data_IF_991926468765
#
_entry.id   IF_991926468765
#
_cell.length_a   1.000
_cell.length_b   1.000
_cell.length_c   1.000
_cell.angle_alpha   90.00
_cell.angle_beta   90.00
_cell.angle_gamma   90.00
#
_symmetry.space_group_name_H-M   'P 1'
#
loop_
_entity.id
_entity.type
_entity.pdbx_description
1 polymer ?
#
# COMPACT_ATOMS: atom_id res chain seq x y z
N UNK A 1 -1.40 -7.05 12.39
CA UNK A 1 -2.01 -6.47 11.65
C UNK A 1 -1.52 -5.97 10.36
N UNK A 2 -2.40 -6.16 9.24
CA UNK A 2 -1.28 -6.13 7.97
C UNK A 2 -2.11 -5.06 7.17
N UNK A 3 -0.99 -4.04 6.57
CA UNK A 3 -1.87 -2.82 6.09
C UNK A 3 -1.22 -2.78 4.57
N UNK A 4 -2.46 -1.92 3.36
CA UNK A 4 -1.16 -1.49 2.27
C UNK A 4 -0.75 -0.24 2.63
N UNK A 5 0.00 0.29 1.59
CA UNK A 5 0.75 1.34 1.58
C UNK A 5 0.02 2.71 1.24
N UNK A 6 -0.29 2.61 -0.03
CA UNK A 6 -0.86 3.68 -1.07
C UNK A 6 -2.07 4.01 -0.67
N UNK A 7 -2.73 4.88 -0.50
CA UNK A 7 -4.11 5.02 -0.26
C UNK A 7 -4.57 4.51 0.94
N UNK A 8 -4.10 3.76 1.55
CA UNK A 8 -4.15 2.78 3.04
C UNK A 8 -3.58 4.28 4.19
N UNK A 9 -2.49 3.74 4.37
CA UNK A 9 -1.52 4.58 5.00
C UNK A 9 -1.44 6.33 5.06
N UNK A 10 -0.92 6.31 3.57
CA UNK A 10 -0.73 7.11 3.07
C UNK A 10 -1.89 8.12 1.93
N UNK A 11 -1.49 9.45 1.75
CA UNK A 11 -2.17 9.77 0.05
C UNK A 11 -1.17 9.71 -0.62
N UNK A 12 -0.41 8.75 -1.05
CA UNK A 12 1.14 8.95 -1.95
C UNK A 12 0.41 8.71 -3.33
N UNK A 13 -0.84 8.55 -3.66
CA UNK A 13 -1.03 7.91 -4.92
C UNK A 13 -0.70 8.76 -6.38
N UNK A 14 -1.07 10.40 -6.15
CA UNK A 14 -0.57 10.89 -6.63
C UNK A 14 0.51 11.52 -7.14
N UNK A 15 1.50 11.53 -6.20
CA UNK A 15 2.89 11.25 -6.05
C UNK A 15 3.68 10.21 -6.88
N UNK A 16 2.97 8.92 -6.85
CA UNK A 16 3.37 8.01 -7.64
C UNK A 16 3.07 8.08 -9.10
N UNK A 17 2.18 8.09 -9.16
CA UNK A 17 1.54 8.78 -10.70
C UNK A 17 2.18 10.12 -11.36
N UNK A 18 2.98 10.63 -10.67
CA UNK A 18 3.68 11.88 -11.04
C UNK A 18 4.81 11.38 -11.35
N UNK A 19 5.57 10.49 -10.34
CA UNK A 19 6.77 10.02 -10.95
C UNK A 19 7.08 9.26 -11.89
N UNK A 20 6.08 8.41 -12.18
CA UNK A 20 6.11 7.48 -13.46
C UNK A 20 5.74 8.49 -14.90
N UNK A 21 4.75 9.24 -14.61
CA UNK A 21 4.70 10.63 -15.53
C UNK A 21 6.18 11.01 -15.89
N UNK A 22 7.40 11.34 -15.33
CA UNK A 22 8.16 12.15 -15.30
C UNK A 22 9.34 10.94 -15.84
N UNK A 23 8.97 9.87 -15.54
CA UNK A 23 10.09 8.92 -15.42
C UNK A 23 9.91 8.58 -17.11
N UNK A 24 8.99 8.05 -17.29
CA UNK A 24 8.25 7.29 -18.73
C UNK A 24 8.64 8.97 -19.86
N UNK A 25 8.47 9.97 -19.42
CA UNK A 25 8.61 11.02 -20.29
C UNK A 25 10.39 11.14 -20.58
N UNK A 26 11.35 11.14 -19.62
CA UNK A 26 12.62 11.16 -19.58
C UNK A 26 13.21 10.12 -20.42
N UNK A 27 13.04 9.49 -20.51
CA UNK A 27 12.95 7.82 -21.41
C UNK A 27 12.37 8.01 -22.60
N UNK A 28 11.53 8.15 -23.05
CA UNK A 28 10.81 7.95 -24.12
C UNK A 28 10.30 9.00 -25.14
N UNK A 29 10.00 10.17 -24.09
CA UNK A 29 9.81 11.20 -25.30
C UNK A 29 7.71 11.50 -24.60
N UNK A 30 7.34 10.46 -24.41
CA UNK A 30 5.82 10.49 -24.16
C UNK A 30 5.25 11.09 -22.97
N UNK A 31 4.10 11.41 -23.27
CA UNK A 31 3.38 12.21 -21.83
C UNK A 31 2.11 11.33 -21.69
N UNK A 32 2.42 10.17 -20.78
CA UNK A 32 0.94 9.87 -20.21
C UNK A 32 0.15 10.52 -19.14
N UNK A 33 -1.27 10.32 -20.11
CA UNK A 33 -2.04 10.92 -18.83
C UNK A 33 -2.24 10.18 -17.51
N UNK A 34 -2.39 10.66 -16.35
CA UNK A 34 -2.58 10.01 -15.31
C UNK A 34 -3.75 8.48 -15.20
N UNK A 35 -4.69 8.66 -16.11
CA UNK A 35 -5.52 7.46 -16.57
C UNK A 35 -4.26 6.47 -16.90
N UNK A 36 -3.79 6.49 -17.88
CA UNK A 36 -2.69 5.71 -19.18
C UNK A 36 -1.92 5.46 -17.94
N UNK A 37 -1.42 5.97 -16.83
CA UNK A 37 -0.48 5.83 -15.89
C UNK A 37 -0.80 4.56 -15.10
N UNK A 38 -2.04 4.51 -14.45
CA UNK A 38 -3.03 3.73 -13.61
C UNK A 38 -3.52 2.53 -14.37
N UNK A 39 -3.56 2.47 -15.95
CA UNK A 39 -3.78 1.35 -16.87
C UNK A 39 -2.64 0.30 -16.92
N UNK A 40 -1.63 0.71 -16.45
CA UNK A 40 -0.09 0.28 -16.59
C UNK A 40 0.16 -1.14 -14.91
N UNK A 41 -0.57 -0.39 -13.55
CA UNK A 41 -0.61 -0.99 -12.77
C UNK A 41 -0.81 -2.46 -12.57
N UNK A 42 -0.13 -2.88 -11.38
CA UNK A 42 -0.54 -4.28 -11.50
C UNK A 42 0.43 -5.30 -10.89
N UNK A 43 1.89 -4.90 -12.13
CA UNK A 43 3.12 -5.02 -10.90
C UNK A 43 3.92 -3.84 -10.18
N UNK A 44 4.95 -3.99 -9.67
CA UNK A 44 5.78 -3.63 -9.22
C UNK A 44 6.40 -2.20 -10.05
N UNK A 45 6.76 -1.05 -9.83
CA UNK A 45 7.36 0.25 -10.61
C UNK A 45 8.52 -0.76 -11.58
N UNK A 46 9.01 -1.39 -11.16
CA UNK A 46 10.02 -1.94 -12.28
C UNK A 46 9.09 -2.46 -13.53
N UNK A 47 8.42 -3.84 -13.31
CA UNK A 47 7.48 -4.31 -14.10
C UNK A 47 6.45 -3.06 -15.04
N UNK A 48 6.36 -2.13 -14.24
CA UNK A 48 5.32 -0.93 -15.17
C UNK A 48 6.54 -0.12 -16.08
N UNK A 49 7.64 0.12 -15.43
CA UNK A 49 8.76 0.69 -16.34
C UNK A 49 8.93 -0.18 -17.48
N UNK A 50 9.08 -1.28 -17.35
CA UNK A 50 9.63 -2.45 -18.53
C UNK A 50 8.91 -2.46 -19.46
N UNK A 51 7.40 -2.37 -19.27
CA UNK A 51 6.68 -2.53 -20.20
C UNK A 51 6.25 -0.97 -20.94
N UNK A 52 6.59 0.12 -19.88
CA UNK A 52 6.40 1.61 -20.93
C UNK A 52 7.09 1.84 -21.32
N UNK A 53 8.38 1.50 -21.10
CA UNK A 53 9.96 2.22 -21.27
C UNK A 53 10.55 1.25 -22.52
N UNK A 54 10.95 -0.14 -22.30
CA UNK A 54 10.82 -1.31 -23.27
C UNK A 54 12.65 -1.61 -22.84
N UNK A 55 12.99 -1.93 -23.41
CA UNK A 55 14.64 -2.06 -23.27
C UNK A 55 15.76 -1.51 -22.48
N UNK A 56 15.54 -0.33 -21.88
CA UNK A 56 16.52 0.58 -21.13
C UNK A 56 15.39 0.96 -20.08
N UNK A 57 14.42 -0.23 -19.78
CA UNK A 57 13.96 0.44 -18.46
C UNK A 57 14.69 0.46 -16.86
N UNK A 58 15.62 -0.74 -17.15
CA UNK A 58 16.28 -0.58 -15.65
C UNK A 58 16.85 1.12 -15.27
N UNK A 59 17.51 1.76 -16.25
CA UNK A 59 17.67 3.33 -15.91
C UNK A 59 16.72 4.05 -15.51
N UNK A 60 15.21 4.10 -16.18
CA UNK A 60 14.20 4.60 -15.61
C UNK A 60 13.60 4.22 -14.57
N UNK A 61 13.67 3.37 -13.78
CA UNK A 61 13.72 2.94 -11.76
C UNK A 61 14.11 4.02 -11.48
N UNK A 62 15.58 4.22 -12.06
CA UNK A 62 16.47 4.90 -10.93
C UNK A 62 15.76 6.69 -11.29
N UNK A 63 15.59 7.17 -12.26
CA UNK A 63 14.97 8.48 -12.61
C UNK A 63 13.43 8.28 -11.93
N UNK A 64 12.40 7.51 -11.59
CA UNK A 64 11.52 7.11 -11.00
C UNK A 64 11.51 6.93 -9.20
N UNK A 65 12.61 6.48 -8.85
CA UNK A 65 12.71 6.50 -7.66
C UNK A 65 13.50 7.85 -6.99
N UNK A 66 14.57 8.29 -7.93
CA UNK A 66 14.89 9.83 -7.37
C UNK A 66 13.61 10.97 -7.26
N UNK A 67 12.68 10.95 -8.38
CA UNK A 67 11.29 11.54 -8.72
C UNK A 67 10.51 11.34 -7.35
N UNK A 68 10.02 9.89 -7.23
CA UNK A 68 9.12 10.19 -6.38
C UNK A 68 9.24 10.61 -4.94
N UNK A 69 11.39 9.84 -4.49
CA UNK A 69 11.17 10.38 -3.22
C UNK A 69 11.20 12.01 -3.26
N UNK A 70 12.03 13.02 -4.58
CA UNK A 70 11.75 14.37 -4.39
C UNK A 70 10.32 14.72 -3.59
N UNK A 71 8.97 13.90 -4.83
CA UNK A 71 7.92 14.16 -4.82
C UNK A 71 7.18 14.17 -3.20
N UNK A 72 7.68 13.10 -2.70
CA UNK A 72 7.07 12.68 -1.52
C UNK A 72 7.11 13.39 -0.53
N UNK A 73 8.29 14.23 -0.07
CA UNK A 73 8.67 15.00 0.91
C UNK A 73 6.93 16.06 0.96
N UNK A 74 6.00 16.40 0.38
CA UNK A 74 4.35 17.04 -0.23
C UNK A 74 3.47 16.50 0.99
N UNK A 75 3.97 14.78 0.51
CA UNK A 75 2.86 13.90 1.74
C UNK A 75 3.92 13.34 3.01
N UNK A 76 4.29 14.51 3.98
CA UNK A 76 5.49 13.83 4.60
C UNK A 76 4.44 12.99 5.84
N UNK A 77 2.89 13.21 5.93
CA UNK A 77 2.45 12.85 7.22
C UNK A 77 1.42 10.93 6.78
N UNK A 78 1.34 10.23 7.45
CA UNK A 78 0.51 9.38 7.49
C UNK A 78 -1.28 9.99 7.06
N UNK A 79 -1.99 9.25 6.75
CA UNK A 79 -3.66 9.71 7.07
C UNK A 79 -3.99 9.78 8.23
N UNK A 80 -4.74 11.10 8.56
CA UNK A 80 -5.40 11.68 9.95
C UNK A 80 -5.29 9.98 10.84
N UNK A 81 -5.21 9.92 12.31
CA UNK A 81 -5.01 8.89 12.93
C UNK A 81 -4.58 7.76 12.71
N UNK A 82 -3.91 7.91 12.01
CA UNK A 82 -2.89 6.29 11.54
C UNK A 82 -1.75 6.42 12.52
N UNK A 83 -0.76 7.65 12.81
CA UNK A 83 0.13 7.68 13.81
C UNK A 83 -0.05 7.20 14.82
N UNK A 84 -0.85 7.46 15.22
CA UNK A 84 -1.56 7.09 16.83
C UNK A 84 -2.26 5.80 16.94
N UNK A 85 -2.35 5.40 16.30
CA UNK A 85 -3.11 4.21 15.83
C UNK A 85 -1.73 3.36 16.06
N UNK A 86 -0.71 3.62 15.04
CA UNK A 86 0.19 2.52 15.14
C UNK A 86 1.05 2.49 16.69
N UNK A 87 1.21 3.57 16.92
CA UNK A 87 2.09 3.83 18.00
C UNK A 87 1.05 2.81 19.30
N UNK A 88 0.09 2.64 18.99
CA UNK A 88 -1.03 2.08 20.09
C UNK A 88 -0.77 0.61 20.24
N UNK A 89 -0.53 0.13 18.52
CA UNK A 89 -0.53 -0.98 18.46
C UNK A 89 0.67 -1.67 18.76
N UNK A 90 1.95 -0.73 18.54
CA UNK A 90 2.95 -0.72 19.46
C UNK A 90 3.10 -1.49 20.73
N UNK A 91 2.49 -0.73 21.27
CA UNK A 91 2.36 -0.33 22.82
C UNK A 91 1.99 -1.55 23.34
N UNK A 92 0.72 -2.05 22.75
CA UNK A 92 0.10 -2.78 23.35
C UNK A 92 0.72 -4.08 22.70
N UNK A 93 1.64 -4.46 22.06
CA UNK A 93 2.30 -5.70 21.26
C UNK A 93 1.65 -6.40 20.42
N UNK A 94 1.32 -5.66 19.08
CA UNK A 94 0.54 -6.07 18.05
C UNK A 94 1.39 -6.03 17.13
N UNK A 95 1.67 -7.27 16.30
CA UNK A 95 2.54 -7.42 15.31
C UNK A 95 1.64 -6.39 14.18
N UNK A 96 3.00 -5.90 13.67
CA UNK A 96 2.21 -5.08 12.29
C UNK A 96 2.75 -5.63 11.43
N UNK A 97 2.51 -5.20 9.97
CA UNK A 97 2.93 -5.60 8.92
C UNK A 97 2.73 -5.11 7.35
N UNK A 98 3.13 -4.53 6.74
CA UNK A 98 3.17 -3.63 5.86
C UNK A 98 3.14 -5.00 4.37
N UNK A 99 1.82 -5.35 3.11
CA UNK A 99 1.94 -6.04 2.33
C UNK A 99 1.98 -5.28 1.38
N UNK A 100 2.11 -4.53 0.36
CA UNK A 100 1.92 -3.77 -0.81
C UNK A 100 2.41 -4.00 -2.13
N UNK A 101 2.00 -3.15 -2.79
CA UNK A 101 2.10 -3.51 -4.45
C UNK A 101 3.22 -3.01 -5.01
N UNK A 102 3.63 -2.27 -4.45
CA UNK A 102 5.18 -1.44 -4.64
C UNK A 102 6.26 -2.56 -4.64
N UNK A 103 7.25 -1.89 -5.28
CA UNK A 103 8.38 -2.19 -5.39
C UNK A 103 9.41 -2.03 -3.93
N UNK A 104 10.21 -3.09 -3.86
CA UNK A 104 11.08 -3.01 -2.17
C UNK A 104 11.46 -1.10 -2.10
N UNK A 105 11.94 -0.51 -2.83
CA UNK A 105 12.74 0.45 -2.70
C UNK A 105 11.92 1.54 -2.61
N UNK A 106 11.21 1.34 -3.33
CA UNK A 106 9.74 2.67 -3.57
C UNK A 106 9.11 2.62 -1.87
N UNK A 107 8.70 1.62 -1.36
CA UNK A 107 8.09 1.20 -0.07
C UNK A 107 9.19 1.85 0.85
N UNK A 108 10.41 1.39 0.55
CA UNK A 108 11.15 1.86 2.04
C UNK A 108 11.01 3.61 1.84
N UNK A 109 11.49 3.89 0.45
CA UNK A 109 11.33 5.56 0.73
C UNK A 109 10.01 6.22 1.54
N UNK A 110 8.71 5.32 0.92
CA UNK A 110 7.44 5.91 1.93
C UNK A 110 7.60 6.05 3.25
N UNK A 111 7.96 4.72 3.71
CA UNK A 111 8.00 4.45 5.59
C UNK A 111 8.97 5.02 5.58
N UNK A 112 10.28 5.91 5.07
CA UNK A 112 11.26 6.76 5.79
C UNK A 112 10.71 7.81 5.57
N UNK A 113 10.23 8.56 4.40
CA UNK A 113 9.49 9.56 4.48
C UNK A 113 8.33 10.32 5.52
N UNK A 114 7.59 9.10 5.41
CA UNK A 114 6.16 9.06 6.78
C UNK A 114 6.80 9.09 8.44
N UNK A 115 8.18 8.52 8.03
CA UNK A 115 8.63 8.32 9.93
C UNK A 115 7.71 7.17 10.67
N UNK A 116 7.55 6.09 9.83
CA UNK A 116 6.67 4.86 10.36
C UNK A 116 7.68 3.36 10.19
N UNK A 117 8.61 3.21 9.34
CA UNK A 117 9.54 2.56 9.32
C UNK A 117 9.16 1.25 10.57
N UNK A 118 9.96 1.60 11.79
CA UNK A 118 10.55 1.09 12.98
C UNK A 118 8.57 0.55 13.15
N UNK A 119 7.88 0.70 12.98
CA UNK A 119 6.68 0.62 13.80
C UNK A 119 6.01 -0.82 12.97
N UNK A 120 6.79 -1.72 11.89
CA UNK A 120 6.06 -2.65 11.12
C UNK A 120 7.52 -3.82 11.36
N UNK A 121 7.27 -5.62 11.54
CA UNK A 121 8.07 -6.03 11.70
C UNK A 121 8.53 -6.70 10.14
N UNK A 122 7.71 -6.62 9.37
CA UNK A 122 8.30 -6.57 8.63
C UNK A 122 7.13 -6.30 7.09
N UNK A 123 7.75 -6.09 5.94
CA UNK A 123 7.62 -5.30 4.82
C UNK A 123 7.40 -6.18 3.78
N UNK A 124 6.37 -6.06 3.11
CA UNK A 124 6.49 -7.31 1.89
C UNK A 124 6.15 -6.85 0.60
N UNK A 125 6.94 -6.43 -0.50
CA UNK A 125 6.50 -5.62 -1.64
C UNK A 125 5.71 -6.60 -2.57
N UNK A 126 5.82 -6.07 -3.48
CA UNK A 126 5.07 -6.85 -4.65
C UNK A 126 6.12 -7.38 -5.54
N UNK A 127 5.77 -8.18 -6.74
CA UNK A 127 6.32 -8.18 -7.79
C UNK A 127 6.57 -7.52 -8.90
N UNK A 128 7.50 -8.05 -9.80
CA UNK A 128 7.73 -7.41 -11.23
C UNK A 128 7.02 -8.04 -12.48
N UNK A 129 6.41 -9.31 -11.96
CA UNK A 129 5.45 -10.28 -12.80
C UNK A 129 4.03 -10.17 -12.68
N UNK A 130 3.59 -9.47 -11.08
CA UNK A 130 2.29 -9.39 -11.12
C UNK A 130 2.14 -9.47 -10.02
N UNK A 131 0.49 -9.38 -9.33
CA UNK A 131 0.24 -9.82 -8.32
C UNK A 131 0.49 -10.93 -7.44
N UNK A 132 0.73 -10.59 -6.07
CA UNK A 132 1.49 -11.61 -5.39
C UNK A 132 0.93 -11.73 -3.34
N UNK A 133 0.12 -10.18 -3.51
CA UNK A 133 -0.12 -9.91 -2.36
C UNK A 133 -1.06 -11.26 -1.06
N UNK A 134 -2.02 -12.14 -1.63
CA UNK A 134 -2.39 -13.49 -1.38
C UNK A 134 -1.25 -14.25 -0.38
N UNK A 135 -0.55 -14.42 -1.15
CA UNK A 135 0.85 -15.41 -0.71
C UNK A 135 1.19 -14.96 0.02
N UNK A 136 1.86 -13.14 0.16
CA UNK A 136 2.40 -12.21 0.74
C UNK A 136 1.96 -12.03 2.40
N UNK A 137 0.63 -12.20 2.01
CA UNK A 137 0.12 -12.30 3.91
C UNK A 137 -0.04 -13.46 4.07
N UNK A 138 -0.53 -14.44 3.25
CA UNK A 138 -0.22 -15.89 4.26
C UNK A 138 1.03 -16.21 4.55
N UNK A 139 2.03 -15.75 4.03
CA UNK A 139 3.28 -15.79 4.59
C UNK A 139 4.02 -15.21 5.90
N UNK A 140 3.53 -13.86 6.11
CA UNK A 140 3.24 -13.15 7.44
C UNK A 140 2.61 -13.83 8.32
N UNK A 141 1.70 -14.46 7.93
CA UNK A 141 0.38 -14.93 8.86
C UNK A 141 1.53 -15.95 9.69
N UNK A 142 1.90 -16.92 8.83
CA UNK A 142 2.74 -18.10 8.96
C UNK A 142 3.98 -17.74 10.43
N UNK A 143 4.43 -16.64 9.52
CA UNK A 143 5.86 -16.25 10.30
C UNK A 143 5.32 -16.11 11.76
N UNK A 144 3.76 -15.60 11.80
CA UNK A 144 3.44 -15.14 13.30
C UNK A 144 3.19 -16.29 13.82
N UNK A 145 2.58 -16.96 13.03
CA UNK A 145 1.78 -18.36 14.05
C UNK A 145 0.44 -18.28 14.70
N UNK A 146 0.12 -17.14 14.04
CA UNK A 146 -1.13 -17.31 14.46
C UNK A 146 -2.40 -18.06 13.58
N UNK A 147 -4.04 -18.02 13.85
CA UNK A 147 -4.72 -18.56 12.82
C UNK A 147 -5.04 -17.38 11.60
N UNK A 148 -5.19 -17.83 10.38
CA UNK A 148 -5.37 -16.06 9.95
C UNK A 148 -6.78 -15.74 10.19
N UNK A 149 -7.81 -16.21 10.60
CA UNK A 149 -9.10 -15.37 11.00
C UNK A 149 -8.60 -14.37 11.91
N UNK A 150 -7.29 -14.31 13.00
CA UNK A 150 -7.51 -13.44 13.41
C UNK A 150 -6.50 -12.37 13.07
N UNK A 151 -6.29 -12.36 11.74
CA UNK A 151 -5.36 -11.54 11.05
C UNK A 151 -6.49 -10.17 10.63
N UNK A 152 -6.14 -9.27 10.79
CA UNK A 152 -6.94 -8.07 10.08
C UNK A 152 -5.89 -7.57 9.09
N UNK A 153 -6.56 -8.01 7.33
CA UNK A 153 -5.50 -6.91 6.30
C UNK A 153 -6.79 -6.01 5.99
N UNK A 154 -5.81 -4.81 5.70
CA UNK A 154 -6.50 -3.25 5.49
C UNK A 154 -6.06 -2.65 3.96
N UNK A 155 -6.86 -2.25 3.28
CA UNK A 155 -6.79 -2.16 1.94
C UNK A 155 -7.56 -1.11 1.41
N UNK A 156 -7.29 -0.40 0.14
CA UNK A 156 -7.78 0.25 -0.02
C UNK A 156 -8.56 0.06 -1.68
N UNK A 157 -8.06 -0.88 -2.33
CA UNK A 157 -8.56 -1.43 -3.78
C UNK A 157 -9.22 -2.57 -3.39
N UNK A 158 -10.60 -2.59 -4.44
CA UNK A 158 -11.12 -3.97 -4.30
C UNK A 158 -10.33 -5.45 -4.16
N UNK A 159 -9.08 -5.34 -4.69
CA UNK A 159 -8.46 -6.25 -4.77
C UNK A 159 -7.90 -6.58 -3.14
N UNK A 160 -7.77 -6.04 -2.55
CA UNK A 160 -6.89 -6.07 -0.91
C UNK A 160 -8.39 -6.78 -0.86
N UNK A 161 -9.37 -6.94 -0.41
CA UNK A 161 -10.28 -8.16 0.38
C UNK A 161 -9.97 -9.17 -0.41
N UNK A 162 -10.67 -9.19 -1.83
CA UNK A 162 -10.02 -10.56 -2.70
C UNK A 162 -9.02 -11.20 -2.10
N UNK A 163 -8.06 -10.65 -2.26
CA UNK A 163 -6.78 -11.02 -1.70
C UNK A 163 -6.48 -11.49 0.17
N UNK A 164 -7.21 -10.62 0.65
CA UNK A 164 -7.21 -11.19 2.30
C UNK A 164 -8.41 -11.69 2.93
N UNK A 165 -9.33 -12.22 1.68
CA UNK A 165 -10.32 -13.51 1.95
C UNK A 165 -9.75 -14.54 1.60
N UNK A 166 -8.88 -14.78 0.42
CA UNK A 166 -7.56 -15.46 -0.44
C UNK A 166 -6.98 -16.19 0.93
N UNK A 167 -6.27 -15.68 1.84
CA UNK A 167 -5.22 -15.51 2.99
C UNK A 167 -5.86 -15.90 3.96
N UNK A 168 -7.69 -15.97 3.95
CA UNK A 168 -8.30 -16.53 5.42
C UNK A 168 -7.95 -15.25 6.10
N UNK A 169 -7.80 -14.26 6.16
CA UNK A 169 -7.51 -13.37 6.85
C UNK A 169 -8.85 -12.50 6.76
N UNK A 170 -8.92 -11.94 7.96
CA UNK A 170 -10.22 -10.15 7.60
C UNK A 170 -10.07 -9.33 6.94
N UNK A 171 -10.71 -8.79 5.84
CA UNK A 171 -10.79 -7.73 4.93
C UNK A 171 -11.01 -6.67 5.80
N UNK A 172 -10.44 -5.30 5.75
CA UNK A 172 -11.01 -4.32 5.95
C UNK A 172 -10.79 -3.03 4.61
N UNK A 173 -12.28 -2.83 4.38
CA UNK A 173 -11.75 -1.79 3.54
C UNK A 173 -11.68 0.03 4.12
N UNK A 174 -10.45 0.62 3.33
CA UNK A 174 -10.08 1.95 3.16
C UNK A 174 -10.46 2.48 2.27
N UNK A 175 -11.90 3.23 3.01
CA UNK A 175 -12.53 4.31 1.40
C UNK A 175 -11.93 5.30 1.96
N UNK A 176 -10.97 5.96 2.38
CA UNK A 176 -10.33 7.85 3.06
C UNK A 176 -9.56 8.34 2.05
N UNK A 177 -9.03 7.30 0.75
CA UNK A 177 -8.40 7.99 0.23
C UNK A 177 -9.45 8.48 -0.91
N UNK A 178 -9.14 9.56 -1.44
CA UNK A 178 -9.54 10.28 -2.72
C UNK A 178 -9.45 9.59 -3.84
N UNK A 179 -8.58 8.70 -4.37
CA UNK A 179 -8.78 8.26 -5.42
C UNK A 179 -9.40 6.90 -5.17
N UNK A 180 -10.20 6.53 -4.02
CA UNK A 180 -11.31 4.74 -3.64
C UNK A 180 -11.66 4.78 -4.34
N UNK A 181 -12.01 3.98 -5.53
CA UNK A 181 -13.51 3.64 -6.38
C UNK A 181 -14.22 2.63 -5.28
N UNK A 182 -15.15 3.65 -4.40
CA UNK A 182 -15.97 3.12 -3.38
C UNK A 182 -16.88 2.23 -4.04
N UNK A 183 -17.50 2.29 -4.85
CA UNK A 183 -18.69 1.61 -5.37
C UNK A 183 -17.94 -0.16 -5.47
N UNK A 184 -16.80 -0.09 -6.85
CA UNK A 184 -15.66 -1.01 -6.83
C UNK A 184 -15.50 -1.69 -5.18
N UNK A 185 -15.09 -1.34 -4.45
CA UNK A 185 -14.95 -1.45 -2.79
C UNK A 185 -15.48 -2.65 -2.29
N UNK A 186 -17.18 -1.52 -2.82
CA UNK A 186 -18.04 -1.84 -1.44
C UNK A 186 -18.36 -3.58 -2.39
N UNK A 187 -18.70 -3.43 -3.75
CA UNK A 187 -18.87 -5.16 -4.66
C UNK A 187 -17.82 -5.87 -3.89
N UNK A 188 -16.34 -5.89 -3.45
CA UNK A 188 -15.78 -6.62 -3.40
C UNK A 188 -16.11 -7.25 -1.82
N UNK A 189 -17.16 -6.88 -0.98
CA UNK A 189 -17.50 -7.26 0.07
C UNK A 189 -16.48 -7.87 0.79
N UNK A 190 -16.22 -6.60 1.25
CA UNK A 190 -14.92 -6.21 2.53
C UNK A 190 -15.82 -7.10 3.86
N UNK A 191 -15.01 -7.45 4.90
CA UNK A 191 -15.72 -7.53 6.41
C UNK A 191 -16.03 -6.67 6.90
N UNK A 192 -15.46 -5.33 7.01
CA UNK A 192 -15.63 -3.89 7.48
C UNK A 192 -15.66 -2.86 6.91
N UNK A 193 -15.99 -1.59 6.96
CA UNK A 193 -15.93 -0.58 5.79
C UNK A 193 -15.60 0.86 6.59
N UNK A 194 -14.50 1.68 6.13
CA UNK A 194 -14.75 2.81 6.61
C UNK A 194 -14.38 3.90 5.50
N UNK A 195 -14.55 4.98 5.63
CA UNK A 195 -14.58 6.11 4.84
C UNK A 195 -13.55 7.09 5.53
N UNK A 196 -13.13 7.16 6.56
CA UNK A 196 -12.78 7.95 7.61
C UNK A 196 -11.45 6.93 8.12
N UNK A 197 -10.40 7.15 7.97
CA UNK A 197 -8.77 6.82 8.78
C UNK A 197 -9.39 7.15 10.23
N UNK A 198 -9.87 7.99 10.77
CA UNK A 198 -9.63 8.33 11.97
C UNK A 198 -10.87 7.62 12.62
N UNK A 199 -12.03 7.18 11.96
CA UNK A 199 -12.98 6.07 12.55
C UNK A 199 -12.63 4.80 12.94
N UNK A 200 -11.82 4.36 11.60
CA UNK A 200 -10.51 3.44 11.68
C UNK A 200 -9.90 3.09 13.13
N UNK A 201 -9.10 3.91 12.83
CA UNK A 201 -8.62 4.06 14.22
C UNK A 201 -8.93 4.15 15.70
N UNK A 202 -10.12 4.76 15.46
CA UNK A 202 -10.89 4.32 16.83
C UNK A 202 -11.38 3.64 16.84
N UNK A 203 -11.75 2.78 16.31
CA UNK A 203 -12.81 1.23 15.95
C UNK A 203 -11.54 0.23 16.39
N UNK A 204 -10.38 0.31 15.56
CA UNK A 204 -9.34 -0.78 16.29
C UNK A 204 -9.05 -0.48 17.69
N UNK A 205 -8.33 0.56 17.97
CA UNK A 205 -8.68 0.80 19.46
C UNK A 205 -9.33 0.54 20.50
N UNK A 206 -10.47 0.75 20.52
CA UNK A 206 -11.19 0.53 21.18
C UNK A 206 -11.49 -0.86 21.54
N UNK A 207 -10.83 -1.88 20.04
CA UNK A 207 -11.00 -3.41 19.80
C UNK A 207 -9.56 -3.51 20.99
N UNK A 208 -8.45 -3.15 20.83
CA UNK A 208 -7.66 -3.70 20.78
C UNK A 208 -6.99 -3.47 22.98
N UNK A 209 -8.12 -2.44 23.13
CA UNK A 209 -7.83 -2.29 24.83
C UNK A 209 -8.03 -3.48 26.05
N UNK A 210 -8.77 -3.87 25.45
CA UNK A 210 -9.51 -4.73 26.22
C UNK A 210 -8.98 -6.70 25.92
N UNK A 211 -7.87 -6.80 25.08
CA UNK A 211 -6.98 -8.07 25.60
C UNK A 211 -5.58 -8.13 26.34
#
# INVERSE_FOLDING_TARGET
>A
MIFDLDGTLADTLDVCIEAFQYAIKAHTGDHLTPAEVVALWGPTEEGVLRAAVGPEWEDSVETFLAEYERLHISVPEPFPGIRPLLDHLCTVGIPMAVVTGKGPRSAQISLEVLGIEDAFDAVEAGSIDGAVKAQKISHIVEKWGVPPATVVYIGDHPHDAIEAHRAGTIAVAAAWSKHTDVEALRRSEPDEYFDSSREFAAWLTSRTMHG
#
